data_IF_010809518807
#
_entry.id   IF_010809518807
#
_cell.length_a   1.000
_cell.length_b   1.000
_cell.length_c   1.000
_cell.angle_alpha   90.00
_cell.angle_beta   90.00
_cell.angle_gamma   90.00
#
_symmetry.space_group_name_H-M   'P 1'
#
loop_
_entity.id
_entity.type
_entity.pdbx_description
1 polymer ?
#
# COMPACT_ATOMS: atom_id res chain seq x y z
N UNK A 1 -10.70 -10.72 -36.35
CA UNK A 1 -9.34 -10.90 -35.69
C UNK A 1 -9.39 -9.56 -34.38
N UNK A 2 -9.92 -10.08 -33.49
CA UNK A 2 -9.79 -9.01 -32.65
C UNK A 2 -8.53 -9.16 -31.37
N UNK A 3 -8.01 -7.46 -31.62
CA UNK A 3 -6.65 -6.85 -31.40
C UNK A 3 -6.84 -7.35 -29.71
N UNK A 4 -5.88 -8.03 -28.49
CA UNK A 4 -6.01 -7.74 -27.72
C UNK A 4 -5.14 -6.57 -27.45
N UNK A 5 -6.23 -5.72 -26.07
CA UNK A 5 -5.35 -4.52 -25.25
C UNK A 5 -4.49 -4.82 -24.14
N UNK A 6 -3.29 -4.55 -24.16
CA UNK A 6 -2.75 -4.82 -22.81
C UNK A 6 -2.65 -3.42 -22.23
N UNK A 7 -3.54 -3.40 -21.26
CA UNK A 7 -3.94 -2.06 -20.43
C UNK A 7 -4.51 -3.09 -19.22
N UNK A 8 -2.86 -3.69 -18.43
CA UNK A 8 -3.35 -3.77 -16.90
C UNK A 8 -2.44 -3.67 -16.12
N UNK A 9 -2.75 -2.52 -15.58
CA UNK A 9 -1.57 -2.02 -14.15
C UNK A 9 -1.70 -3.60 -13.29
N UNK A 10 -0.77 -4.28 -13.40
CA UNK A 10 -0.77 -5.31 -12.61
C UNK A 10 0.10 -4.89 -11.30
N UNK A 11 -0.06 -4.09 -10.79
CA UNK A 11 0.22 -3.85 -9.60
C UNK A 11 -0.03 -5.13 -8.30
N UNK A 12 1.18 -5.34 -7.89
CA UNK A 12 1.23 -6.51 -6.80
C UNK A 12 -0.05 -7.79 -6.75
N UNK A 13 -0.94 -7.72 -7.05
CA UNK A 13 -2.14 -8.46 -6.89
C UNK A 13 -1.89 -9.99 -7.46
N UNK A 14 -0.82 -10.17 -8.49
CA UNK A 14 -0.60 -11.93 -9.45
C UNK A 14 -0.07 -12.35 -7.89
N UNK A 15 1.10 -12.03 -7.04
CA UNK A 15 1.16 -12.70 -6.41
C UNK A 15 1.27 -13.70 -5.19
N UNK A 16 -0.29 -13.16 -4.88
CA UNK A 16 -0.92 -13.54 -3.94
C UNK A 16 -1.73 -14.65 -3.80
N UNK A 17 -0.85 -16.27 -4.31
CA UNK A 17 -1.24 -17.75 -4.19
C UNK A 17 -1.24 -18.33 -3.42
N UNK A 18 -2.07 -18.61 -2.50
CA UNK A 18 -1.99 -19.42 -1.76
C UNK A 18 -3.57 -20.20 -1.93
N UNK A 19 -3.85 -20.93 -2.72
CA UNK A 19 -4.84 -22.49 -2.65
C UNK A 19 -5.32 -22.19 -4.20
N UNK A 20 -5.14 -22.02 -5.34
CA UNK A 20 -6.10 -21.62 -6.35
C UNK A 20 -6.19 -20.37 -7.24
N UNK A 21 -6.93 -20.60 -8.84
CA UNK A 21 -6.58 -19.55 -9.21
C UNK A 21 -6.92 -18.35 -9.22
N UNK A 22 -6.67 -17.04 -8.90
CA UNK A 22 -6.83 -16.07 -9.11
C UNK A 22 -8.00 -15.20 -8.13
N UNK A 23 -8.69 -15.97 -7.14
CA UNK A 23 -9.09 -14.89 -5.94
C UNK A 23 -8.14 -14.34 -4.73
N UNK A 24 -8.49 -13.02 -4.81
CA UNK A 24 -7.70 -12.28 -3.19
C UNK A 24 -8.30 -13.06 -1.82
N UNK A 25 -7.20 -13.27 -1.48
CA UNK A 25 -8.23 -14.10 0.18
C UNK A 25 -9.02 -12.87 0.74
N UNK A 26 -9.93 -13.06 1.55
CA UNK A 26 -10.98 -12.25 2.06
C UNK A 26 -10.67 -10.98 2.57
N UNK A 27 -9.63 -10.96 3.62
CA UNK A 27 -8.93 -10.22 3.80
C UNK A 27 -7.75 -9.24 2.88
N UNK A 28 -7.33 -9.56 2.30
CA UNK A 28 -6.74 -9.25 0.99
C UNK A 28 -7.87 -8.16 0.54
N UNK A 29 -9.15 -8.91 -0.09
CA UNK A 29 -10.05 -7.77 -0.57
C UNK A 29 -10.72 -6.82 0.16
N UNK A 30 -10.97 -6.82 1.54
CA UNK A 30 -11.40 -5.83 2.13
C UNK A 30 -10.28 -4.46 2.25
N UNK A 31 -8.86 -5.13 2.02
CA UNK A 31 -7.56 -4.43 2.38
C UNK A 31 -7.81 -3.64 1.17
N UNK A 32 -8.22 -4.00 0.00
CA UNK A 32 -8.32 -2.87 -1.51
C UNK A 32 -9.03 -1.52 -1.25
N UNK A 33 -10.32 -1.11 -0.78
CA UNK A 33 -10.43 -0.01 -0.51
C UNK A 33 -10.84 0.61 1.41
N UNK A 34 -10.45 -0.14 2.17
CA UNK A 34 -9.77 0.12 3.67
C UNK A 34 -8.40 0.29 3.70
N UNK A 35 -7.54 1.10 3.76
CA UNK A 35 -6.30 1.45 4.15
C UNK A 35 -5.67 0.75 5.16
N UNK A 36 -7.02 0.80 6.62
CA UNK A 36 -6.81 0.71 7.60
C UNK A 36 -7.35 -0.99 8.55
N UNK A 37 -7.87 -1.78 7.22
CA UNK A 37 -8.02 -3.28 7.33
C UNK A 37 -7.47 -3.89 8.68
N UNK A 38 -8.36 -4.34 9.79
CA UNK A 38 -7.50 -5.12 10.55
C UNK A 38 -7.65 -6.53 10.47
N UNK A 39 -7.92 -6.87 9.25
CA UNK A 39 -8.59 -8.35 8.66
C UNK A 39 -6.52 -8.50 8.33
N UNK A 40 -6.86 -10.22 8.73
CA UNK A 40 -5.31 -10.44 8.48
C UNK A 40 -5.58 -11.65 8.16
N UNK A 41 -4.70 -12.68 7.62
CA UNK A 41 -4.61 -14.23 7.40
C UNK A 41 -3.21 -14.20 7.95
N UNK A 42 -2.78 -15.56 8.62
CA UNK A 42 -1.93 -15.74 8.93
C UNK A 42 -0.61 -16.40 8.00
N UNK A 43 -1.64 -17.33 6.84
CA UNK A 43 -1.16 -18.40 6.01
C UNK A 43 -1.15 -17.17 4.40
N UNK A 44 -1.38 -15.97 4.25
CA UNK A 44 -1.72 -15.21 3.02
C UNK A 44 -0.55 -14.38 2.94
N UNK A 45 -0.01 -15.00 2.04
CA UNK A 45 1.63 -14.20 1.38
C UNK A 45 0.77 -12.46 1.43
N UNK A 46 -0.24 -12.28 0.80
CA UNK A 46 -0.73 -11.09 0.63
C UNK A 46 -1.06 -9.97 2.10
N UNK A 47 -1.30 -10.94 2.90
CA UNK A 47 -1.47 -10.47 4.60
C UNK A 47 -0.32 -9.91 4.55
N UNK A 48 0.90 -11.36 4.60
CA UNK A 48 2.33 -10.84 5.40
C UNK A 48 2.74 -9.88 4.93
N UNK A 49 2.97 -9.32 3.15
CA UNK A 49 3.01 -8.13 2.74
C UNK A 49 2.60 -6.88 3.47
N UNK A 50 1.09 -7.21 3.46
CA UNK A 50 0.31 -5.76 4.00
C UNK A 50 0.99 -5.56 5.59
N UNK A 51 1.13 -6.83 6.45
CA UNK A 51 1.75 -6.33 7.49
C UNK A 51 3.07 -6.19 7.67
N UNK A 52 4.35 -6.36 6.85
CA UNK A 52 5.58 -5.52 6.77
C UNK A 52 5.14 -4.16 6.34
N UNK A 53 4.40 -4.15 5.19
CA UNK A 53 4.25 -2.54 4.86
C UNK A 53 3.77 -1.57 5.63
N UNK A 54 3.33 -2.15 6.96
CA UNK A 54 2.87 -1.10 8.15
C UNK A 54 3.67 -1.78 9.17
N UNK A 55 4.64 -1.95 9.63
CA UNK A 55 5.51 -3.10 10.29
C UNK A 55 6.64 -1.77 10.88
N UNK A 56 6.84 -2.10 12.01
CA UNK A 56 7.63 -0.68 11.88
C UNK A 56 9.19 -1.14 11.61
N UNK A 57 9.81 -2.71 11.20
CA UNK A 57 10.93 -2.51 10.56
C UNK A 57 10.88 -1.81 9.04
N UNK A 58 9.75 -2.07 9.05
CA UNK A 58 9.60 -1.46 7.35
C UNK A 58 9.71 0.15 7.55
N UNK A 59 9.28 0.50 8.28
CA UNK A 59 9.23 2.55 9.05
C UNK A 59 10.37 2.67 9.15
N UNK A 60 11.41 1.81 10.08
CA UNK A 60 12.64 2.40 10.25
C UNK A 60 13.11 2.02 8.98
N UNK A 61 13.49 1.23 8.46
CA UNK A 61 14.11 0.57 7.07
C UNK A 61 13.97 2.21 5.78
N UNK A 62 12.63 2.54 5.93
CA UNK A 62 11.95 3.85 4.86
C UNK A 62 12.89 4.82 6.06
N UNK A 63 12.73 5.63 7.11
CA UNK A 63 13.54 6.65 7.76
C UNK A 63 14.96 6.85 7.86
N UNK A 64 15.57 5.57 7.81
CA UNK A 64 17.56 5.19 7.74
C UNK A 64 17.37 5.49 6.03
N UNK A 65 16.84 5.01 5.31
CA UNK A 65 17.18 5.30 4.27
C UNK A 65 17.81 3.66 3.82
N UNK A 66 18.35 2.94 4.69
CA UNK A 66 18.79 1.38 4.81
C UNK A 66 17.88 0.60 5.26
N UNK A 67 18.28 -0.69 4.53
CA UNK A 67 17.93 -2.02 5.26
C UNK A 67 18.42 -2.31 6.42
N UNK A 68 17.62 -2.30 7.53
CA UNK A 68 18.55 -2.96 7.90
C UNK A 68 18.08 -4.62 8.69
N UNK A 69 19.02 -5.06 9.80
CA UNK A 69 18.94 -6.43 9.65
C UNK A 69 17.55 -7.22 10.20
N UNK A 70 17.25 -6.37 11.07
CA UNK A 70 15.75 -7.08 11.58
C UNK A 70 14.57 -6.78 10.53
N UNK A 71 14.75 -5.71 9.25
CA UNK A 71 13.85 -5.97 8.59
C UNK A 71 14.38 -6.82 7.43
N UNK A 72 15.86 -7.11 6.84
CA UNK A 72 16.10 -8.15 6.28
C UNK A 72 15.52 -9.67 6.76
N UNK A 73 15.62 -9.87 7.81
CA UNK A 73 15.01 -11.11 8.73
C UNK A 73 13.38 -10.94 8.03
N UNK A 74 13.04 -10.59 8.43
CA UNK A 74 11.84 -10.39 8.01
C UNK A 74 10.56 -10.78 6.58
N UNK A 75 11.69 -9.60 5.46
CA UNK A 75 12.23 -10.19 4.25
C UNK A 75 11.57 -11.66 3.52
N UNK A 76 12.57 -11.82 4.83
CA UNK A 76 14.01 -13.39 3.98
C UNK A 76 12.53 -14.48 4.61
N UNK A 77 12.07 -14.20 5.70
CA UNK A 77 10.74 -14.79 5.99
C UNK A 77 9.29 -15.27 5.72
N UNK A 78 9.37 -14.18 4.95
CA UNK A 78 8.10 -13.60 4.00
C UNK A 78 8.35 -14.21 2.57
N UNK A 79 9.45 -13.64 1.59
CA UNK A 79 9.75 -14.33 0.54
C UNK A 79 11.31 -15.50 -0.13
N UNK A 80 11.15 -15.47 1.35
CA UNK A 80 12.44 -16.35 1.43
C UNK A 80 14.34 -15.57 0.98
N UNK A 81 15.36 -15.67 1.41
CA UNK A 81 16.35 -15.20 1.98
C UNK A 81 16.96 -14.72 0.38
N UNK A 82 17.09 -15.79 -0.84
CA UNK A 82 17.02 -15.56 -2.42
C UNK A 82 16.67 -14.44 -3.20
N UNK A 83 15.23 -14.29 -1.91
CA UNK A 83 14.03 -13.07 -2.82
C UNK A 83 13.88 -11.77 -1.57
N UNK A 84 14.51 -11.69 -1.01
CA UNK A 84 14.30 -10.62 0.21
C UNK A 84 14.65 -9.15 -0.67
N UNK A 85 15.63 -9.26 -1.72
CA UNK A 85 15.88 -7.95 -2.54
C UNK A 85 14.76 -7.57 -2.96
N UNK A 86 14.02 -8.42 -3.66
CA UNK A 86 13.11 -8.10 -4.65
C UNK A 86 11.69 -8.26 -3.99
N UNK A 87 11.47 -9.00 -2.69
CA UNK A 87 10.89 -8.40 -1.95
C UNK A 87 10.19 -7.12 -1.19
N UNK A 88 11.22 -6.67 -0.68
CA UNK A 88 10.95 -5.34 -0.83
C UNK A 88 10.52 -4.38 -1.69
N UNK A 89 11.20 -4.66 -2.76
CA UNK A 89 10.28 -3.83 -3.42
C UNK A 89 8.33 -3.83 -4.02
N UNK A 90 8.08 -5.45 -3.66
CA UNK A 90 6.59 -5.42 -3.18
C UNK A 90 6.23 -5.29 -2.25
N UNK A 91 6.71 -5.08 -1.15
CA UNK A 91 6.35 -4.48 0.21
C UNK A 91 6.08 -2.45 0.40
N UNK A 92 6.81 -2.06 -0.63
CA UNK A 92 6.92 -1.04 -0.89
C UNK A 92 6.26 -0.30 -1.42
N UNK A 93 6.00 -1.15 -2.76
CA UNK A 93 4.60 -1.27 -3.64
C UNK A 93 3.08 -1.16 -2.79
N UNK A 94 2.97 -2.40 -2.05
CA UNK A 94 1.67 -2.30 -1.16
C UNK A 94 1.71 -0.84 -0.12
N UNK A 95 2.94 -0.52 0.37
CA UNK A 95 3.27 0.73 1.29
C UNK A 95 2.24 2.04 0.42
N UNK A 96 3.22 1.89 -0.77
CA UNK A 96 2.85 3.03 -1.31
C UNK A 96 1.00 3.21 -1.75
N UNK A 97 -0.09 1.88 -2.30
CA UNK A 97 -1.08 1.93 -2.21
C UNK A 97 -1.76 1.96 -1.02
N UNK A 98 -1.32 1.91 0.17
CA UNK A 98 -2.09 1.47 1.21
C UNK A 98 -2.06 3.47 1.79
N UNK A 99 -0.92 4.23 1.22
CA UNK A 99 -0.96 5.67 1.42
C UNK A 99 -2.10 6.07 0.66
N UNK A 100 -1.81 5.80 -0.54
CA UNK A 100 -2.79 6.61 -2.20
C UNK A 100 -4.33 6.23 -1.62
N UNK A 101 -4.74 5.01 -0.46
CA UNK A 101 -6.05 5.32 -0.04
C UNK A 101 -6.43 5.96 1.22
N UNK A 102 -5.19 6.34 1.83
CA UNK A 102 -5.49 7.08 2.82
C UNK A 102 -5.44 8.68 2.53
N UNK A 103 -4.64 8.83 1.74
CA UNK A 103 -4.39 9.80 0.94
C UNK A 103 -5.90 10.52 0.72
N UNK A 104 -6.75 9.53 -0.03
CA UNK A 104 -7.75 9.23 -1.16
C UNK A 104 -8.99 9.91 0.25
N UNK A 105 -9.28 8.93 1.40
CA UNK A 105 -10.24 9.10 2.47
C UNK A 105 -10.04 10.50 3.51
N UNK A 106 -8.51 10.72 3.36
CA UNK A 106 -8.63 12.37 3.80
C UNK A 106 -9.13 13.15 3.25
N UNK A 107 -9.12 13.20 1.29
CA UNK A 107 -9.43 13.78 0.76
C UNK A 107 -11.28 14.19 0.36
N UNK A 108 -11.06 12.74 1.07
CA UNK A 108 -12.96 12.92 0.78
C UNK A 108 -13.47 12.90 1.89
N UNK A 109 -12.86 13.30 3.02
CA UNK A 109 -13.40 13.58 4.86
C UNK A 109 -14.26 12.12 5.50
N UNK A 110 -13.49 11.27 4.76
CA UNK A 110 -13.92 9.82 5.55
C UNK A 110 -13.19 9.74 6.88
N UNK A 111 -11.68 10.25 6.99
CA UNK A 111 -11.02 10.52 8.02
C UNK A 111 -10.77 12.05 8.43
N UNK A 112 -11.31 11.99 9.49
CA UNK A 112 -10.81 13.45 10.56
C UNK A 112 -8.96 13.82 9.84
N UNK A 113 -9.04 14.76 9.60
CA UNK A 113 -7.96 15.84 8.73
C UNK A 113 -7.14 16.03 9.87
N UNK A 114 -6.30 15.37 10.15
CA UNK A 114 -5.05 15.42 11.68
C UNK A 114 -4.89 16.62 11.34
N UNK A 115 -5.05 17.51 12.54
CA UNK A 115 -4.80 19.41 12.64
C UNK A 115 -2.70 19.39 12.58
N UNK A 116 -2.27 18.40 12.84
CA UNK A 116 -0.62 18.66 12.74
C UNK A 116 -0.18 18.92 11.35
N UNK A 117 -0.50 19.23 10.29
CA UNK A 117 0.27 19.70 9.37
C UNK A 117 0.49 21.21 9.59
N UNK A 118 1.12 21.52 10.00
CA UNK A 118 2.07 23.14 10.60
C UNK A 118 2.05 24.16 9.77
N UNK A 119 1.46 24.81 10.31
CA UNK A 119 1.75 25.90 9.04
C UNK A 119 3.12 26.03 8.67
N UNK A 120 3.56 27.02 7.26
CA UNK A 120 4.57 27.48 6.62
C UNK A 120 3.31 28.41 5.60
N UNK A 121 2.42 29.26 6.08
CA UNK A 121 3.07 31.04 6.48
C UNK A 121 2.91 31.78 5.25
N UNK A 122 1.89 32.75 5.13
CA UNK A 122 2.06 33.61 3.89
C UNK A 122 0.86 33.35 3.01
N UNK A 123 0.02 34.32 3.30
CA UNK A 123 -0.56 35.19 2.06
C UNK A 123 -1.20 34.65 0.72
N UNK A 124 -2.33 34.89 0.47
CA UNK A 124 -3.30 35.75 -0.73
C UNK A 124 -3.80 34.94 -1.12
N UNK A 125 -5.81 35.06 -1.93
CA UNK A 125 -6.51 35.34 -2.38
C UNK A 125 -6.40 34.41 -3.47
N UNK A 126 -7.54 33.93 -3.96
CA UNK A 126 -8.48 33.65 -4.91
C UNK A 126 -7.83 32.65 -6.04
N UNK A 127 -8.27 31.37 -6.59
CA UNK A 127 -9.36 31.50 -7.73
C UNK A 127 -9.81 30.16 -7.51
N UNK A 128 -11.33 29.80 -7.28
CA UNK A 128 -11.80 29.10 -7.71
C UNK A 128 -11.06 27.74 -8.60
N UNK A 129 -11.15 26.34 -8.37
CA UNK A 129 -10.74 25.10 -9.21
C UNK A 129 -11.68 24.17 -8.17
N UNK A 130 -12.97 24.56 -8.49
CA UNK A 130 -13.93 23.71 -8.40
C UNK A 130 -13.95 22.48 -9.68
N UNK A 131 -13.58 21.41 -9.37
CA UNK A 131 -13.17 20.65 -10.37
C UNK A 131 -13.99 19.29 -10.15
N UNK A 132 -15.37 19.41 -10.74
CA UNK A 132 -16.50 18.58 -10.52
C UNK A 132 -16.21 17.28 -11.11
N UNK A 133 -15.67 15.74 -10.95
CA UNK A 133 -15.34 14.99 -12.08
C UNK A 133 -14.11 14.16 -11.69
N UNK A 134 -13.48 14.15 -10.39
CA UNK A 134 -12.75 12.98 -10.32
C UNK A 134 -13.55 11.79 -9.23
N UNK A 135 -14.10 10.84 -9.30
CA UNK A 135 -15.01 9.76 -8.54
C UNK A 135 -14.00 9.69 -7.38
N UNK A 136 -14.32 9.88 -5.91
CA UNK A 136 -14.69 8.93 -4.84
C UNK A 136 -14.95 7.63 -5.30
#
# INVERSE_FOLDING_TARGET
MAAAHPGTGAGVCALLRSGGPGQPCPACQAAQTRAHSPLFRAHCHGCKVRALAQGPQFWRSVKEGAHTDAYQGELAAVFGAARAAAGHAVVLAEYRRLRALQDNAARCGVLPRDPRSHATGGSDIDTHNNHPGRPC
#
